data_IF_222429084044
#
_entry.id   IF_222429084044
#
_cell.length_a   1.000
_cell.length_b   1.000
_cell.length_c   1.000
_cell.angle_alpha   90.00
_cell.angle_beta   90.00
_cell.angle_gamma   90.00
#
_symmetry.space_group_name_H-M   'P 1'
#
loop_
_entity.id
_entity.type
_entity.pdbx_description
1 polymer ?
#
# COMPACT_ATOMS: atom_id res chain seq x y z
N UNK A 1 -12.84 2.06 -2.16
CA UNK A 1 -12.38 0.79 -2.50
C UNK A 1 -12.56 -0.11 -1.44
N UNK A 2 -13.26 -1.74 -1.55
CA UNK A 2 -13.99 -1.99 -0.58
C UNK A 2 -12.87 -3.18 0.65
N UNK A 3 -12.18 -2.69 1.07
CA UNK A 3 -11.32 -3.86 1.81
C UNK A 3 -11.58 -3.77 3.38
N UNK A 4 -11.84 -4.48 3.38
CA UNK A 4 -12.80 -5.20 4.84
C UNK A 4 -11.35 -4.79 5.56
N UNK A 5 -11.93 -5.52 7.30
CA UNK A 5 -10.63 -5.10 8.30
C UNK A 5 -10.00 -6.64 8.22
N UNK A 6 -10.54 -7.47 7.55
CA UNK A 6 -9.90 -8.92 7.45
C UNK A 6 -8.77 -9.04 6.34
N UNK A 7 -9.14 -8.00 4.94
CA UNK A 7 -8.54 -8.40 4.33
C UNK A 7 -6.90 -7.30 4.72
N UNK A 8 -6.81 -6.30 5.39
CA UNK A 8 -6.06 -5.60 5.90
C UNK A 8 -5.55 -6.56 6.71
N UNK A 9 -5.78 -7.32 7.51
CA UNK A 9 -4.90 -8.20 9.05
C UNK A 9 -4.56 -9.33 7.80
N UNK A 10 -4.89 -9.74 6.54
CA UNK A 10 -4.50 -10.59 5.78
C UNK A 10 -2.96 -10.07 5.37
N UNK A 11 -3.41 -8.73 4.74
CA UNK A 11 -2.47 -8.11 4.54
C UNK A 11 -0.60 -8.10 5.24
N UNK A 12 -1.02 -7.51 6.60
CA UNK A 12 -0.32 -6.95 7.61
C UNK A 12 0.67 -8.15 8.06
N UNK A 13 -0.27 -9.47 7.81
CA UNK A 13 0.18 -10.79 8.11
C UNK A 13 1.47 -11.24 6.91
N UNK A 14 0.73 -10.77 5.72
CA UNK A 14 1.79 -11.26 5.06
C UNK A 14 2.86 -10.09 4.26
N UNK A 15 2.90 -8.93 5.15
CA UNK A 15 3.80 -8.33 4.97
C UNK A 15 4.79 -8.02 6.10
N UNK A 16 4.35 -8.40 6.85
CA UNK A 16 5.23 -9.00 8.34
C UNK A 16 6.03 -10.04 8.13
N UNK A 17 5.97 -10.86 7.55
CA UNK A 17 7.03 -11.95 7.05
C UNK A 17 7.64 -11.35 5.97
N UNK A 18 7.18 -10.97 5.47
CA UNK A 18 7.78 -10.10 3.90
C UNK A 18 7.53 -8.99 3.60
N UNK A 19 8.43 -7.86 4.48
CA UNK A 19 7.87 -6.30 4.16
C UNK A 19 8.50 -6.07 3.26
N UNK A 20 9.32 -6.54 2.17
CA UNK A 20 9.70 -6.20 1.06
C UNK A 20 8.63 -6.64 -0.45
N UNK A 21 8.04 -6.95 0.21
CA UNK A 21 7.20 -8.06 -1.17
C UNK A 21 6.31 -7.40 -2.26
N UNK A 22 6.37 -5.94 -2.04
CA UNK A 22 6.12 -5.01 -2.52
C UNK A 22 7.11 -4.02 -3.41
N UNK A 23 7.19 -3.20 -4.88
CA UNK A 23 7.72 -2.82 -5.46
C UNK A 23 7.87 -1.28 -4.79
N UNK A 24 9.38 -0.75 -4.71
CA UNK A 24 9.24 0.28 -4.26
C UNK A 24 9.11 1.94 -5.41
N UNK A 25 8.48 2.73 -5.04
CA UNK A 25 8.06 3.79 -5.91
C UNK A 25 8.63 4.94 -5.94
N UNK A 26 9.20 5.42 -6.88
CA UNK A 26 10.33 6.75 -6.48
C UNK A 26 9.48 7.51 -6.11
N UNK A 27 10.35 8.64 -6.02
CA UNK A 27 9.73 9.48 -4.98
C UNK A 27 8.75 9.92 -4.22
N UNK A 28 8.64 8.46 -3.58
CA UNK A 28 7.53 8.71 -1.78
C UNK A 28 8.43 8.66 -1.11
N UNK A 29 9.51 8.66 -0.96
CA UNK A 29 10.61 8.16 0.44
C UNK A 29 10.78 6.88 0.86
N UNK A 30 10.24 5.98 0.24
CA UNK A 30 10.12 3.79 0.44
C UNK A 30 9.15 3.98 -0.02
N UNK A 31 7.80 4.22 -0.34
CA UNK A 31 7.01 3.94 -0.07
C UNK A 31 7.18 2.49 -1.29
N UNK A 32 5.50 1.51 -0.77
CA UNK A 32 5.98 0.41 -1.68
C UNK A 32 4.10 -0.20 -2.49
N UNK A 33 4.28 -0.66 -3.51
CA UNK A 33 3.50 -0.91 -3.71
C UNK A 33 3.43 -2.24 -4.33
N UNK A 34 1.92 -3.13 -3.59
CA UNK A 34 1.86 -4.49 -4.07
C UNK A 34 0.63 -4.75 -4.79
N UNK A 35 0.47 -5.76 -5.42
CA UNK A 35 -0.85 -6.48 -5.44
C UNK A 35 -1.89 -6.85 -4.63
N UNK A 36 -3.52 -6.46 -4.71
CA UNK A 36 -4.34 -7.22 -3.66
C UNK A 36 -5.28 -8.00 -4.65
N UNK A 37 -6.17 -9.06 -4.61
CA UNK A 37 -7.40 -9.23 -4.73
C UNK A 37 -8.41 -8.65 -4.44
N UNK A 38 -9.32 -8.13 -5.27
CA UNK A 38 -10.42 -7.87 -4.06
C UNK A 38 -11.58 -9.15 -4.65
N UNK A 39 -11.97 -9.75 -3.65
CA UNK A 39 -12.66 -11.26 -4.04
C UNK A 39 -14.29 -10.98 -4.08
N UNK A 40 -14.40 -10.25 -3.53
CA UNK A 40 -15.98 -10.11 -3.43
C UNK A 40 -16.78 -9.24 -4.60
N UNK A 41 -16.02 -8.54 -5.37
CA UNK A 41 -16.37 -8.42 -6.61
C UNK A 41 -16.58 -9.11 -8.09
N UNK A 42 -16.01 -10.26 -7.83
CA UNK A 42 -16.29 -11.00 -9.31
C UNK A 42 -15.55 -10.83 -10.42
N UNK A 43 -14.86 -10.06 -10.56
CA UNK A 43 -15.06 -9.51 -11.59
C UNK A 43 -12.67 -9.36 -11.53
N UNK A 44 -12.67 -9.64 -12.50
CA UNK A 44 -10.57 -9.23 -12.39
C UNK A 44 -10.52 -8.24 -12.25
N UNK A 45 -10.33 -7.69 -11.44
CA UNK A 45 -9.86 -6.49 -11.42
C UNK A 45 -8.57 -6.60 -10.34
N UNK A 46 -8.72 -6.93 -9.48
CA UNK A 46 -7.47 -7.13 -8.48
C UNK A 46 -7.44 -4.75 -8.12
N UNK A 47 -6.54 -4.93 -7.28
CA UNK A 47 -6.54 -3.71 -6.60
C UNK A 47 -4.62 -3.58 -6.72
N UNK A 48 -4.27 -2.18 -6.11
CA UNK A 48 -2.88 -1.85 -5.57
C UNK A 48 -2.96 -1.77 -4.49
N UNK A 49 -2.07 -1.67 -3.15
CA UNK A 49 -2.16 -1.03 -2.06
C UNK A 49 -0.95 -0.15 -1.81
N UNK A 50 -0.89 1.03 -1.57
CA UNK A 50 0.70 1.32 -1.02
C UNK A 50 0.47 1.34 0.20
N UNK A 51 2.07 0.57 0.68
CA UNK A 51 2.23 0.98 1.87
C UNK A 51 3.46 1.43 2.28
N UNK A 52 3.78 1.75 3.72
CA UNK A 52 5.38 1.91 3.86
C UNK A 52 5.86 0.86 5.17
N UNK A 53 7.08 0.14 4.88
CA UNK A 53 7.22 -0.38 6.27
C UNK A 53 8.49 0.38 6.94
N UNK A 54 7.64 0.36 8.68
CA UNK A 54 8.42 1.46 9.43
C UNK A 54 9.34 0.25 10.02
N UNK A 55 10.59 -0.50 9.68
CA UNK A 55 11.25 -1.33 10.39
C UNK A 55 11.54 -1.19 11.82
N UNK A 56 11.22 0.04 11.89
CA UNK A 56 11.16 1.12 14.08
C UNK A 56 9.88 0.19 14.60
N UNK A 57 9.02 0.46 13.71
CA UNK A 57 7.64 0.47 14.12
C UNK A 57 7.21 -1.29 14.36
N UNK A 58 7.96 -1.75 13.89
CA UNK A 58 7.92 -3.16 13.13
C UNK A 58 6.40 -3.64 12.85
N UNK A 59 5.53 -2.97 12.19
CA UNK A 59 4.22 -3.37 11.22
C UNK A 59 4.77 -2.36 9.94
N UNK A 60 3.44 -2.39 8.64
CA UNK A 60 3.36 -1.67 7.71
C UNK A 60 2.33 -1.09 8.18
N UNK A 61 2.69 0.26 7.30
CA UNK A 61 1.63 1.51 7.05
C UNK A 61 0.95 1.47 6.26
N UNK A 62 -0.93 1.01 5.94
CA UNK A 62 -1.40 1.06 4.68
C UNK A 62 -1.60 3.18 5.00
N UNK A 63 -1.26 3.33 3.66
CA UNK A 63 -1.48 4.74 3.34
C UNK A 63 -1.84 4.78 1.87
N UNK A 64 -2.88 3.86 1.17
CA UNK A 64 -3.68 4.16 -0.26
C UNK A 64 -3.80 2.67 -0.41
N UNK A 65 -5.19 2.70 -1.06
CA UNK A 65 -5.36 1.95 -1.66
C UNK A 65 -6.47 2.41 -3.22
N UNK A 66 -5.97 1.24 -4.29
CA UNK A 66 -7.17 1.89 -4.79
C UNK A 66 -7.47 0.50 -6.21
N UNK A 67 -8.55 0.62 -7.06
CA UNK A 67 -8.51 -0.44 -8.40
C UNK A 67 -7.67 -0.15 -9.18
N UNK A 68 -7.55 -1.11 -9.73
CA UNK A 68 -6.32 -1.40 -11.15
C UNK A 68 -7.04 -0.57 -11.97
N UNK A 69 -8.74 -0.96 -12.24
CA UNK A 69 -9.17 -0.29 -13.76
C UNK A 69 -9.69 0.97 -13.29
N UNK A 70 -8.99 1.62 -12.22
CA UNK A 70 -9.12 3.12 -12.08
C UNK A 70 -7.54 3.54 -12.37
N UNK A 71 -6.70 3.16 -12.00
CA UNK A 71 -5.63 3.38 -12.35
C UNK A 71 -4.50 2.10 -11.61
N UNK A 72 -3.49 2.30 -12.46
CA UNK A 72 -2.45 1.75 -12.16
C UNK A 72 -0.66 2.09 -11.52
N UNK A 73 -0.75 3.39 -11.66
CA UNK A 73 0.57 4.25 -10.89
C UNK A 73 -0.52 5.70 -10.25
N UNK A 74 0.67 5.70 -9.26
CA UNK A 74 0.51 6.95 -8.79
C UNK A 74 0.77 8.32 -9.63
N UNK A 75 -0.65 9.23 -9.39
CA UNK A 75 -0.67 10.37 -10.18
C UNK A 75 0.55 11.10 -9.26
N UNK A 76 1.37 12.23 -10.02
CA UNK A 76 1.97 13.14 -9.36
C UNK A 76 1.97 14.12 -7.90
N UNK A 77 0.70 14.22 -8.56
CA UNK A 77 0.13 14.83 -7.33
C UNK A 77 0.21 13.80 -6.03
N UNK A 78 -0.47 12.37 -6.17
CA UNK A 78 -1.09 11.48 -5.25
C UNK A 78 0.76 10.84 -4.71
N UNK A 79 1.70 10.97 -5.49
CA UNK A 79 3.07 10.64 -5.17
C UNK A 79 3.85 11.90 -4.06
N UNK A 80 3.26 12.94 -4.05
CA UNK A 80 3.52 14.34 -3.50
C UNK A 80 2.89 13.30 -1.81
N UNK A 81 1.57 13.45 -1.96
CA UNK A 81 0.71 13.33 -1.16
C UNK A 81 1.19 12.06 -0.01
N UNK A 82 1.46 10.97 -0.91
CA UNK A 82 2.27 9.37 0.00
C UNK A 82 3.70 9.77 0.44
N UNK A 83 4.89 10.53 -0.24
CA UNK A 83 5.62 10.95 0.24
C UNK A 83 5.84 11.64 1.89
N UNK A 84 4.86 12.96 1.69
CA UNK A 84 4.15 13.65 3.06
C UNK A 84 4.02 12.72 4.27
N UNK A 85 3.03 11.64 3.86
CA UNK A 85 2.79 10.68 4.73
C UNK A 85 3.88 10.22 5.85
N UNK A 86 4.86 9.49 4.63
CA UNK A 86 5.95 8.72 4.80
C UNK A 86 7.01 9.50 5.83
N UNK A 87 7.30 10.70 5.27
CA UNK A 87 7.86 11.51 6.11
C UNK A 87 7.52 11.78 7.62
N UNK A 88 5.71 12.23 7.39
CA UNK A 88 5.71 11.78 8.49
C UNK A 88 5.61 11.40 9.69
N UNK A 89 5.31 9.86 9.13
CA UNK A 89 5.68 8.55 9.72
C UNK A 89 7.20 7.99 9.96
N UNK A 90 7.82 8.66 9.70
CA UNK A 90 9.21 8.39 9.67
C UNK A 90 9.78 9.25 11.16
N UNK A 91 9.07 10.29 10.84
CA UNK A 91 9.57 11.44 11.98
C UNK A 91 8.93 11.36 13.43
N UNK A 92 7.98 10.32 13.79
CA UNK A 92 7.50 9.72 14.36
C UNK A 92 8.20 8.84 15.50
#
# INVERSE_FOLDING_TARGET
MGLSEDDLKKLEEILLENPQLGDVIEGTGGARKMRIQIENRGKSGGGRVIYIDVFEKEKPYFLLAYPKNVQDNLTPDQKKQVRKLVEAIKKE
#
